data_IF_272606968805
#
_entry.id   IF_272606968805
#
_cell.length_a   1.000
_cell.length_b   1.000
_cell.length_c   1.000
_cell.angle_alpha   90.00
_cell.angle_beta   90.00
_cell.angle_gamma   90.00
#
_symmetry.space_group_name_H-M   'P 1'
#
loop_
_entity.id
_entity.type
_entity.pdbx_description
1 polymer ?
#
# COMPACT_ATOMS: atom_id res chain seq x y z
N UNK A 1 12.60 18.76 -12.26
CA UNK A 1 11.95 17.48 -11.17
C UNK A 1 10.38 18.14 -12.94
N UNK A 2 10.20 16.48 -13.30
CA UNK A 2 8.78 16.05 -13.45
C UNK A 2 7.75 16.84 -12.66
N UNK A 3 7.33 18.05 -12.50
CA UNK A 3 6.30 18.24 -11.78
C UNK A 3 4.80 17.92 -11.44
N UNK A 4 4.07 17.45 -10.90
CA UNK A 4 2.65 17.08 -10.88
C UNK A 4 2.23 18.02 -11.56
N UNK A 5 2.57 19.37 -11.85
CA UNK A 5 2.10 20.38 -12.62
C UNK A 5 2.10 19.31 -13.99
N UNK A 6 2.81 19.29 -14.63
CA UNK A 6 3.81 18.19 -15.98
C UNK A 6 2.33 17.27 -16.30
N UNK A 7 1.89 16.45 -15.60
CA UNK A 7 0.46 15.93 -15.42
C UNK A 7 -0.93 16.39 -15.00
N UNK A 8 -1.14 17.29 -15.92
CA UNK A 8 -3.10 17.77 -16.26
C UNK A 8 -3.97 16.99 -16.12
N UNK A 9 -4.22 15.46 -16.28
CA UNK A 9 -5.14 14.08 -16.19
C UNK A 9 -4.76 13.95 -14.70
N UNK A 10 -3.28 13.81 -13.95
CA UNK A 10 -3.44 13.24 -12.45
C UNK A 10 -3.94 14.80 -11.52
N UNK A 11 -3.94 15.51 -11.65
CA UNK A 11 -3.94 16.76 -11.27
C UNK A 11 -5.20 17.14 -11.30
N UNK A 12 -6.44 17.05 -12.40
CA UNK A 12 -7.89 16.88 -12.06
C UNK A 12 -8.66 16.07 -11.30
N UNK A 13 -7.78 14.74 -11.67
CA UNK A 13 -7.96 13.48 -10.70
C UNK A 13 -7.52 13.65 -9.03
N UNK A 14 -6.79 14.03 -8.65
CA UNK A 14 -6.16 15.18 -7.05
C UNK A 14 -7.18 16.28 -6.77
N UNK A 15 -7.18 16.85 -7.51
CA UNK A 15 -8.06 18.03 -7.03
C UNK A 15 -9.76 17.59 -7.01
N UNK A 16 -10.03 16.71 -7.68
CA UNK A 16 -11.65 16.00 -7.59
C UNK A 16 -11.54 14.73 -6.38
N UNK A 17 -10.41 14.21 -5.76
CA UNK A 17 -10.69 13.49 -4.63
C UNK A 17 -10.59 14.79 -3.45
N UNK A 18 -9.54 15.45 -3.69
CA UNK A 18 -9.31 16.59 -2.26
C UNK A 18 -10.48 16.97 -2.33
N UNK A 19 -11.34 17.44 -2.85
CA UNK A 19 -12.66 18.11 -3.10
C UNK A 19 -13.94 17.57 -2.61
N UNK A 20 -13.81 16.19 -3.15
CA UNK A 20 -14.70 15.19 -2.56
C UNK A 20 -14.07 15.29 -0.69
N UNK A 21 -13.24 15.32 -0.53
CA UNK A 21 -12.92 14.48 0.74
C UNK A 21 -13.06 15.89 1.69
N UNK A 22 -12.65 17.20 1.73
CA UNK A 22 -13.30 18.32 2.11
C UNK A 22 -14.71 18.54 2.36
N UNK A 23 -15.74 17.70 1.62
CA UNK A 23 -17.38 17.53 1.38
C UNK A 23 -17.71 16.29 2.14
N UNK A 24 -16.75 15.49 2.42
CA UNK A 24 -17.17 14.57 3.20
C UNK A 24 -16.50 14.25 4.74
N UNK A 25 -16.59 15.89 5.38
CA UNK A 25 -15.98 15.74 7.06
C UNK A 25 -14.62 15.41 6.49
N UNK A 26 -13.63 15.62 5.60
CA UNK A 26 -12.63 15.08 5.71
C UNK A 26 -12.06 13.41 6.04
N UNK A 27 -13.55 12.73 5.59
CA UNK A 27 -13.61 11.46 5.49
C UNK A 27 -13.37 10.81 3.81
N UNK A 28 -12.35 9.58 4.32
CA UNK A 28 -12.40 8.97 2.42
C UNK A 28 -14.03 8.59 2.26
N UNK A 29 -14.69 7.85 3.14
CA UNK A 29 -16.07 7.32 2.58
C UNK A 29 -15.68 6.48 1.09
N UNK A 30 -16.56 6.04 0.38
CA UNK A 30 -16.53 4.86 -0.99
C UNK A 30 -15.71 5.99 -1.63
N UNK A 31 -14.91 7.16 -1.78
CA UNK A 31 -14.11 7.45 -2.65
C UNK A 31 -13.11 6.51 -3.29
N UNK A 32 -13.11 5.85 -4.01
CA UNK A 32 -12.45 5.49 -4.69
C UNK A 32 -10.28 5.91 -5.25
N UNK A 33 -9.13 5.49 -4.44
CA UNK A 33 -8.32 6.61 -4.53
C UNK A 33 -6.86 5.97 -5.64
N UNK A 34 -7.02 4.12 -5.04
CA UNK A 34 -5.60 3.87 -5.70
C UNK A 34 -5.80 2.70 -6.20
N UNK A 35 -4.76 1.58 -7.07
CA UNK A 35 -4.62 0.08 -6.83
C UNK A 35 -3.14 -0.08 -6.60
N UNK A 36 -3.68 -0.89 -5.70
CA UNK A 36 -1.97 -1.78 -5.28
C UNK A 36 -1.95 -2.65 -6.36
N UNK A 37 -0.56 -2.89 -6.88
CA UNK A 37 -0.57 -3.77 -7.87
C UNK A 37 0.34 -4.98 -7.55
N UNK A 38 0.40 -6.31 -7.25
CA UNK A 38 1.32 -7.16 -7.66
C UNK A 38 1.16 -8.02 -8.93
N UNK A 39 1.94 -7.56 -9.78
CA UNK A 39 2.30 -8.22 -11.09
C UNK A 39 2.62 -9.63 -11.09
N UNK A 40 3.98 -10.03 -9.96
CA UNK A 40 4.41 -11.39 -10.11
C UNK A 40 5.43 -11.17 -8.80
N UNK A 41 5.00 -12.33 -8.09
CA UNK A 41 5.48 -12.50 -6.19
C UNK A 41 7.13 -12.73 -6.31
N UNK A 42 7.55 -12.89 -7.18
CA UNK A 42 9.12 -13.28 -7.03
C UNK A 42 9.89 -12.61 -5.87
N UNK A 43 10.59 -12.75 -5.17
CA UNK A 43 12.00 -11.98 -4.16
C UNK A 43 12.80 -12.60 -3.99
N UNK A 44 13.96 -11.71 -4.08
CA UNK A 44 15.09 -12.22 -3.59
C UNK A 44 15.30 -11.65 -1.95
N UNK A 45 14.58 -12.07 -1.28
CA UNK A 45 14.59 -12.00 0.29
C UNK A 45 13.74 -12.71 0.66
N UNK A 46 13.88 -13.25 2.25
CA UNK A 46 12.70 -13.65 3.05
C UNK A 46 12.90 -13.42 4.39
N UNK A 47 11.95 -12.26 4.06
CA UNK A 47 11.37 -11.26 5.19
C UNK A 47 11.11 -11.91 6.37
N UNK A 48 10.95 -11.77 7.82
CA UNK A 48 10.39 -12.67 9.07
C UNK A 48 8.79 -12.94 8.95
N UNK A 49 7.97 -11.56 8.08
CA UNK A 49 6.96 -11.28 8.38
C UNK A 49 6.32 -11.32 6.81
N UNK A 50 7.02 -11.48 5.95
CA UNK A 50 6.29 -10.94 4.19
C UNK A 50 4.92 -11.27 4.58
N UNK A 51 4.05 -10.45 4.07
CA UNK A 51 2.46 -10.45 4.16
C UNK A 51 2.22 -11.48 2.50
N UNK A 52 2.72 -11.41 1.42
CA UNK A 52 2.38 -12.10 0.30
C UNK A 52 2.96 -13.24 0.83
N UNK A 53 3.72 -14.15 1.19
CA UNK A 53 5.05 -14.67 1.57
C UNK A 53 5.06 -15.50 0.32
N UNK A 54 6.62 -14.52 -0.52
CA UNK A 54 6.73 -14.16 -1.95
C UNK A 54 7.76 -15.48 -1.65
N UNK A 55 7.87 -16.08 -2.95
CA UNK A 55 8.93 -17.26 -2.99
C UNK A 55 10.13 -16.51 -3.05
N UNK A 56 11.29 -17.43 -2.88
CA UNK A 56 12.62 -16.80 -2.84
C UNK A 56 13.29 -17.49 -4.54
N UNK A 57 13.64 -16.24 -4.97
CA UNK A 57 14.28 -16.26 -6.47
C UNK A 57 13.40 -16.31 -7.58
N UNK A 58 13.75 -16.49 -8.94
CA UNK A 58 12.99 -15.62 -10.00
C UNK A 58 11.81 -16.58 -10.45
N UNK A 59 11.79 -17.71 -10.09
CA UNK A 59 10.93 -19.27 -10.60
C UNK A 59 9.77 -18.77 -10.66
N UNK A 60 9.12 -17.88 -9.92
CA UNK A 60 7.28 -17.70 -9.47
C UNK A 60 6.78 -17.36 -11.04
N UNK A 61 6.18 -18.48 -11.82
CA UNK A 61 5.81 -18.14 -12.69
C UNK A 61 4.16 -17.15 -13.14
N UNK A 62 3.38 -17.41 -12.11
CA UNK A 62 2.26 -16.25 -12.04
C UNK A 62 2.69 -14.90 -12.04
N UNK A 63 2.32 -14.49 -12.76
CA UNK A 63 2.56 -13.46 -13.72
C UNK A 63 0.95 -12.83 -14.42
N UNK A 64 0.37 -11.36 -13.66
CA UNK A 64 -0.25 -11.09 -14.68
C UNK A 64 0.01 -10.47 -16.28
N UNK A 65 -0.91 -10.57 -17.29
CA UNK A 65 -0.79 -10.59 -18.20
C UNK A 65 -0.96 -8.68 -18.99
N UNK A 66 -0.07 -8.19 -19.40
CA UNK A 66 0.39 -6.94 -19.62
C UNK A 66 -0.70 -6.33 -20.32
N UNK A 67 -1.57 -6.89 -21.09
CA UNK A 67 -3.06 -6.28 -21.86
C UNK A 67 -3.89 -6.08 -20.61
N UNK A 68 -3.90 -7.34 -19.92
CA UNK A 68 -5.24 -7.31 -18.82
C UNK A 68 -4.21 -5.63 -17.29
N UNK A 69 -2.80 -5.59 -17.69
CA UNK A 69 -2.56 -4.55 -16.47
C UNK A 69 -3.10 -3.41 -17.32
N UNK A 70 -2.52 -3.54 -18.92
CA UNK A 70 -3.34 -2.07 -19.59
C UNK A 70 -4.84 -1.56 -19.29
N UNK A 71 -5.80 -2.93 -19.84
CA UNK A 71 -7.41 -2.87 -19.16
C UNK A 71 -7.32 -2.42 -17.65
N UNK A 72 -6.96 -2.54 -16.96
CA UNK A 72 -6.75 -2.13 -15.37
C UNK A 72 -6.35 -0.67 -15.30
N UNK A 73 -5.18 -0.19 -16.14
CA UNK A 73 -4.81 0.85 -16.23
C UNK A 73 -6.60 2.08 -16.94
N UNK A 74 -6.47 1.80 -17.99
CA UNK A 74 -8.07 2.23 -19.04
C UNK A 74 -8.93 1.99 -17.78
N UNK A 75 -9.62 1.14 -17.39
CA UNK A 75 -10.58 1.31 -16.29
C UNK A 75 -10.32 2.44 -14.73
N UNK A 76 -8.74 1.94 -14.61
CA UNK A 76 -8.84 2.93 -13.66
C UNK A 76 -8.74 4.57 -13.58
N UNK A 77 -8.23 4.88 -14.75
CA UNK A 77 -8.76 6.61 -14.92
C UNK A 77 -10.00 6.86 -15.37
N UNK A 78 -10.65 5.74 -16.35
CA UNK A 78 -12.56 5.99 -16.26
C UNK A 78 -12.65 6.78 -14.89
N UNK A 79 -12.59 5.55 -13.91
CA UNK A 79 -13.24 5.60 -12.61
C UNK A 79 -12.31 7.15 -11.65
N UNK A 80 -11.55 7.30 -12.28
CA UNK A 80 -10.72 8.61 -11.60
C UNK A 80 -9.44 8.53 -10.26
N UNK A 81 -9.63 7.38 -10.61
CA UNK A 81 -8.58 6.97 -9.64
C UNK A 81 -7.38 7.37 -9.89
N UNK A 82 -6.22 8.03 -8.80
CA UNK A 82 -5.46 8.58 -9.17
C UNK A 82 -4.12 7.84 -8.62
N UNK A 83 -3.81 6.98 -8.05
CA UNK A 83 -2.43 6.43 -7.31
C UNK A 83 -2.90 4.99 -7.69
N UNK A 84 -1.39 4.90 -8.15
CA UNK A 84 -1.31 3.31 -8.57
C UNK A 84 0.16 2.77 -7.71
N UNK A 85 0.21 2.02 -6.89
CA UNK A 85 1.67 1.41 -6.15
C UNK A 85 2.07 -0.11 -6.98
N UNK A 86 3.16 0.14 -7.55
CA UNK A 86 3.77 -1.09 -7.83
C UNK A 86 4.07 -1.72 -6.54
N UNK A 87 4.23 -3.29 -6.22
CA UNK A 87 4.69 -4.10 -4.71
C UNK A 87 4.42 -5.33 -5.11
N UNK A 88 4.80 -6.27 -4.14
CA UNK A 88 4.30 -7.71 -4.05
C UNK A 88 5.84 -8.00 -3.92
N UNK A 89 6.52 -9.53 -4.72
CA UNK A 89 7.53 -9.62 -5.02
C UNK A 89 8.39 -8.49 -5.32
N UNK A 90 9.71 -8.91 -5.35
CA UNK A 90 10.92 -7.42 -5.31
C UNK A 90 10.71 -7.26 -6.98
N UNK A 91 9.90 -6.20 -7.56
CA UNK A 91 9.94 -5.78 -8.89
C UNK A 91 10.85 -5.90 -9.70
N UNK A 92 12.46 -5.21 -8.82
CA UNK A 92 13.61 -4.78 -9.11
C UNK A 92 14.63 -5.99 -9.72
N UNK A 93 13.86 -7.55 -9.13
CA UNK A 93 14.01 -9.06 -9.59
C UNK A 93 13.76 -8.84 -11.23
N UNK A 94 12.85 -8.50 -11.69
CA UNK A 94 12.27 -8.39 -12.56
C UNK A 94 12.44 -7.37 -13.46
N UNK A 95 13.41 -6.85 -14.00
CA UNK A 95 13.28 -4.85 -14.64
C UNK A 95 12.44 -4.78 -15.93
N UNK A 96 13.08 -5.70 -16.64
CA UNK A 96 12.60 -5.76 -17.95
C UNK A 96 10.67 -5.93 -17.99
N UNK A 97 9.75 -6.77 -16.96
CA UNK A 97 8.45 -7.02 -17.01
C UNK A 97 7.67 -5.44 -16.54
N UNK A 98 8.82 -4.75 -15.23
CA UNK A 98 8.24 -4.00 -14.83
C UNK A 98 8.32 -2.49 -15.87
N UNK A 99 9.06 -2.51 -16.72
CA UNK A 99 9.60 -1.59 -17.54
C UNK A 99 7.94 -1.66 -18.64
N UNK A 100 7.73 -3.15 -18.74
CA UNK A 100 6.43 -3.20 -19.24
C UNK A 100 5.23 -2.97 -19.00
N UNK A 101 5.16 -3.39 -17.69
CA UNK A 101 3.75 -2.65 -16.75
C UNK A 101 3.98 -1.51 -17.00
N UNK A 102 5.23 -0.62 -16.50
CA UNK A 102 4.84 0.96 -16.26
C UNK A 102 4.83 1.24 -18.12
N UNK A 103 4.90 1.04 -19.00
CA UNK A 103 4.80 1.01 -20.24
C UNK A 103 2.99 0.73 -20.39
N UNK A 104 2.14 -0.07 -19.98
CA UNK A 104 0.82 -0.27 -19.44
C UNK A 104 0.48 -0.13 -18.61
N UNK A 105 0.76 1.02 -17.90
CA UNK A 105 -0.41 2.09 -17.42
C UNK A 105 -0.04 3.55 -17.35
N UNK A 106 0.51 3.93 -18.34
CA UNK A 106 0.72 5.06 -18.84
C UNK A 106 0.83 6.14 -17.40
N UNK A 107 2.39 6.26 -17.19
CA UNK A 107 2.65 6.73 -15.60
C UNK A 107 2.42 7.97 -15.44
N UNK A 108 2.06 9.18 -16.71
CA UNK A 108 1.43 10.37 -16.96
C UNK A 108 0.10 10.66 -16.47
N UNK A 109 -0.53 9.23 -16.56
CA UNK A 109 -2.23 9.64 -16.03
C UNK A 109 -2.37 9.40 -14.57
N UNK A 110 -1.19 8.86 -13.99
CA UNK A 110 -1.11 8.35 -12.11
C UNK A 110 -0.35 9.26 -11.20
N UNK A 111 -0.11 9.33 -9.64
CA UNK A 111 0.97 9.12 -9.37
C UNK A 111 1.16 7.75 -8.91
N UNK A 112 2.07 7.58 -9.76
CA UNK A 112 2.67 6.18 -9.74
C UNK A 112 4.24 5.72 -8.95
N UNK A 113 3.80 5.00 -8.13
CA UNK A 113 5.00 4.43 -7.30
C UNK A 113 5.13 3.33 -6.86
N UNK A 114 6.83 2.78 -6.46
CA UNK A 114 7.17 1.54 -6.56
C UNK A 114 7.47 1.19 -5.07
N UNK A 115 7.08 0.20 -4.32
CA UNK A 115 7.53 -0.17 -3.13
C UNK A 115 8.51 -1.60 -3.50
N UNK A 116 9.96 -1.21 -3.24
CA UNK A 116 10.92 -1.95 -3.13
C UNK A 116 12.03 -2.46 -1.74
N UNK A 117 12.53 -3.56 -2.02
CA UNK A 117 13.57 -3.53 -1.00
C UNK A 117 15.24 -2.64 -0.65
N UNK A 118 14.66 -2.11 -2.51
CA UNK A 118 16.05 -1.71 -2.73
C UNK A 118 17.59 -2.37 -2.82
N UNK A 119 17.82 -3.51 -2.70
CA UNK A 119 18.92 -4.51 -3.51
C UNK A 119 19.20 -4.30 -4.24
N UNK A 120 18.51 -4.26 -5.43
CA UNK A 120 18.47 -4.22 -7.18
C UNK A 120 18.93 -2.49 -7.68
N UNK A 121 18.24 -1.56 -6.32
CA UNK A 121 17.88 -0.03 -6.71
C UNK A 121 19.09 0.82 -6.80
N UNK A 122 20.16 0.31 -7.92
CA UNK A 122 21.47 1.00 -7.85
C UNK A 122 20.96 2.26 -9.02
N UNK A 123 22.50 3.34 -9.45
CA UNK A 123 22.26 4.81 -9.72
C UNK A 123 21.69 4.63 -11.06
N UNK A 124 22.22 3.83 -11.83
CA UNK A 124 21.66 3.36 -12.98
C UNK A 124 19.42 2.81 -13.48
N UNK A 125 19.67 2.02 -12.50
CA UNK A 125 18.23 1.71 -12.65
C UNK A 125 16.97 2.94 -11.78
N UNK A 126 17.91 3.84 -10.87
CA UNK A 126 16.92 4.82 -10.04
C UNK A 126 16.67 5.68 -11.28
N UNK A 127 17.39 5.85 -12.54
CA UNK A 127 17.47 6.81 -13.34
C UNK A 127 16.96 6.34 -14.92
N UNK A 128 16.44 5.37 -14.59
CA UNK A 128 15.73 3.91 -15.66
C UNK A 128 13.84 4.17 -15.21
N UNK A 129 13.87 4.39 -13.72
CA UNK A 129 12.78 4.62 -13.52
C UNK A 129 12.14 6.07 -13.58
N UNK A 130 12.95 6.83 -12.95
CA UNK A 130 13.09 8.26 -13.43
C UNK A 130 12.37 8.94 -15.04
N UNK A 131 13.11 8.22 -15.59
CA UNK A 131 13.21 8.01 -17.25
C UNK A 131 11.53 7.77 -17.22
N UNK A 132 11.26 6.73 -17.19
CA UNK A 132 9.91 6.28 -16.89
C UNK A 132 8.92 6.99 -16.31
N UNK A 133 9.16 8.21 -15.53
CA UNK A 133 7.97 8.96 -14.89
C UNK A 133 7.15 8.27 -13.71
N UNK A 134 7.82 7.59 -13.06
CA UNK A 134 7.74 7.10 -11.44
C UNK A 134 8.25 8.18 -10.89
N UNK A 135 6.92 8.27 -9.90
CA UNK A 135 6.89 9.85 -8.84
C UNK A 135 7.36 9.51 -7.53
N UNK A 136 7.60 8.45 -7.61
CA UNK A 136 8.46 8.00 -6.11
C UNK A 136 8.45 6.35 -5.90
N UNK A 137 9.53 6.55 -5.04
CA UNK A 137 10.14 5.03 -4.65
C UNK A 137 9.97 4.79 -2.98
N UNK A 138 9.33 3.75 -2.33
CA UNK A 138 9.16 3.42 -1.04
C UNK A 138 10.07 2.48 -0.97
N UNK A 139 11.34 2.90 -0.11
CA UNK A 139 12.04 1.58 0.43
C UNK A 139 12.21 1.57 1.40
N UNK A 140 11.72 -0.25 1.51
CA UNK A 140 11.94 -1.19 3.18
C UNK A 140 12.50 -0.62 3.82
N UNK A 141 13.13 -0.24 5.20
CA UNK A 141 13.83 -0.31 5.98
C UNK A 141 13.14 -0.39 7.56
N UNK A 142 13.54 -1.44 7.94
CA UNK A 142 13.10 -1.84 9.70
C UNK A 142 13.61 -1.14 10.50
N UNK A 143 15.00 -1.89 10.27
CA UNK A 143 15.74 -0.83 11.37
C UNK A 143 17.01 -0.19 10.85
N UNK A 144 17.39 0.84 11.91
CA UNK A 144 18.98 1.75 11.47
C UNK A 144 20.00 1.01 11.95
N UNK A 145 19.74 -0.23 12.76
CA UNK A 145 21.02 -0.96 12.63
C UNK A 145 21.29 -1.93 11.42
N UNK A 146 22.16 -2.73 10.96
CA UNK A 146 22.62 -3.17 9.72
C UNK A 146 22.01 -4.66 10.14
N UNK A 147 22.50 -4.71 11.14
CA UNK A 147 22.62 -6.69 11.50
C UNK A 147 20.77 -7.04 11.78
N UNK A 148 20.19 -5.87 12.67
CA UNK A 148 19.13 -6.70 13.12
C UNK A 148 18.19 -6.25 11.42
N UNK A 149 17.74 -5.13 10.73
CA UNK A 149 17.35 -5.15 9.44
C UNK A 149 17.73 -6.49 8.46
N UNK A 150 19.17 -6.88 8.58
CA UNK A 150 19.31 -7.73 7.29
C UNK A 150 19.11 -9.19 8.19
N UNK A 151 18.99 -9.40 9.47
CA UNK A 151 18.49 -10.36 9.91
C UNK A 151 16.65 -10.62 9.58
N UNK A 152 15.79 -9.26 9.61
CA UNK A 152 14.35 -9.31 9.42
C UNK A 152 14.16 -9.69 8.22
N UNK A 153 15.11 -8.98 7.25
CA UNK A 153 15.25 -8.93 5.71
C UNK A 153 15.00 -10.25 5.01
N UNK A 154 16.35 -11.17 6.14
CA UNK A 154 17.11 -12.62 5.74
C UNK A 154 17.67 -12.33 4.94
N UNK A 155 18.66 -11.34 4.79
CA UNK A 155 19.80 -11.40 3.66
C UNK A 155 20.69 -10.13 4.27
N UNK A 156 21.90 -10.79 4.33
CA UNK A 156 23.41 -9.43 4.46
C UNK A 156 22.97 -8.87 3.28
N UNK A 157 23.85 -7.29 3.37
CA UNK A 157 24.12 -6.44 3.13
C UNK A 157 22.74 -5.40 2.30
N UNK A 158 21.45 -6.41 2.63
CA UNK A 158 20.15 -5.61 2.28
C UNK A 158 19.69 -3.88 3.48
N UNK A 159 20.30 -3.70 4.23
CA UNK A 159 20.13 -2.50 4.59
C UNK A 159 21.57 -1.74 4.05
N UNK A 160 22.34 -1.52 3.77
CA UNK A 160 23.16 -0.80 3.09
C UNK A 160 22.77 -0.92 1.75
N UNK A 161 22.36 -1.43 1.35
CA UNK A 161 21.33 -1.80 -0.43
C UNK A 161 20.22 -0.85 0.11
N UNK A 162 19.42 -0.74 0.54
CA UNK A 162 18.43 0.16 0.98
C UNK A 162 18.70 1.55 1.19
N UNK A 163 19.37 1.93 2.09
CA UNK A 163 20.11 3.18 2.50
C UNK A 163 21.00 3.77 1.24
N UNK A 164 21.55 3.16 0.13
CA UNK A 164 22.07 3.40 -1.06
C UNK A 164 21.30 3.70 -2.25
N UNK A 165 19.95 2.95 -1.83
CA UNK A 165 18.75 2.95 -2.95
C UNK A 165 18.24 3.87 -2.23
N UNK A 166 17.94 5.08 -1.03
CA UNK A 166 17.06 5.96 -1.18
C UNK A 166 17.79 7.18 -1.53
N UNK A 167 19.14 7.00 -1.58
CA UNK A 167 19.73 7.96 -2.29
C UNK A 167 20.17 8.30 -3.90
N UNK A 168 20.32 7.29 -4.43
CA UNK A 168 19.67 7.08 -5.86
C UNK A 168 18.60 7.63 -5.83
N UNK A 169 17.81 7.03 -5.40
CA UNK A 169 16.42 7.69 -6.24
C UNK A 169 16.01 9.17 -5.61
N UNK A 170 16.99 10.05 -4.47
CA UNK A 170 16.30 11.26 -4.20
C UNK A 170 17.52 11.89 -5.27
N UNK A 171 18.81 11.21 -5.85
CA UNK A 171 19.68 12.17 -6.47
C UNK A 171 19.17 12.25 -8.20
N UNK A 172 18.32 11.48 -8.67
CA UNK A 172 17.67 11.55 -9.72
C UNK A 172 16.42 12.17 -10.09
N UNK A 173 16.16 12.72 -8.97
CA UNK A 173 14.92 13.83 -8.66
C UNK A 173 13.26 13.02 -8.84
N UNK A 174 13.37 11.76 -7.53
CA UNK A 174 11.99 10.83 -7.65
C UNK A 174 12.38 10.84 -6.02
N UNK A 175 10.59 11.15 -5.47
CA UNK A 175 10.77 11.53 -4.13
C UNK A 175 10.62 9.92 -3.28
N UNK A 176 11.95 10.34 -2.86
CA UNK A 176 12.47 9.11 -2.05
C UNK A 176 11.58 8.83 -0.65
N UNK A 177 11.14 7.51 -0.32
CA UNK A 177 9.90 7.32 1.01
C UNK A 177 10.29 6.24 1.65
N UNK A 178 11.24 6.54 3.16
CA UNK A 178 11.96 5.87 3.91
C UNK A 178 10.26 4.94 4.53
N UNK A 179 10.32 3.86 4.16
CA UNK A 179 9.14 2.82 4.55
C UNK A 179 9.35 2.06 5.44
N UNK A 180 8.88 1.68 7.11
CA UNK A 180 9.19 1.45 8.01
C UNK A 180 7.87 0.69 8.10
N UNK A 181 7.62 -0.46 8.52
CA UNK A 181 6.97 -1.66 9.38
C UNK A 181 7.33 -1.10 10.76
N UNK A 182 5.62 -0.95 11.40
CA UNK A 182 5.79 -0.57 13.17
C UNK A 182 4.80 -1.60 13.79
N UNK A 183 4.86 -2.29 14.19
CA UNK A 183 4.12 -2.77 15.87
C UNK A 183 4.26 -2.59 16.88
N UNK A 184 3.80 -3.23 17.75
CA UNK A 184 3.60 -2.98 19.48
C UNK A 184 5.39 -3.44 20.14
N UNK A 185 5.96 -4.44 19.38
CA UNK A 185 7.41 -4.95 19.33
C UNK A 185 8.41 -3.50 19.20
N UNK A 186 7.76 -2.30 18.61
CA UNK A 186 9.10 -1.50 17.90
C UNK A 186 8.36 0.24 18.40
N UNK A 187 7.59 0.05 18.36
CA UNK A 187 6.56 1.54 18.67
C UNK A 187 7.23 2.68 19.22
N UNK A 188 8.00 1.73 20.17
CA UNK A 188 9.10 3.09 21.72
C UNK A 188 10.23 2.55 21.56
N UNK A 189 10.56 1.84 20.37
CA UNK A 189 12.35 1.36 20.46
C UNK A 189 13.20 2.93 20.09
N UNK A 190 14.47 2.96 20.42
CA UNK A 190 15.50 3.95 19.56
C UNK A 190 15.69 4.17 18.68
N UNK A 191 15.17 2.47 17.96
CA UNK A 191 15.49 2.53 16.45
C UNK A 191 14.53 3.36 15.26
N UNK A 192 13.01 2.88 15.75
CA UNK A 192 12.08 3.84 14.89
C UNK A 192 12.41 5.02 14.90
N UNK A 193 12.75 6.11 16.43
CA UNK A 193 13.23 7.48 16.20
C UNK A 193 14.38 7.47 15.75
N UNK A 194 15.19 6.77 15.43
CA UNK A 194 16.83 7.19 14.64
C UNK A 194 16.25 7.04 13.46
N UNK A 195 15.61 6.20 12.59
CA UNK A 195 14.95 5.97 10.99
C UNK A 195 14.05 7.39 10.72
N UNK A 196 13.35 8.07 11.87
CA UNK A 196 12.79 9.19 11.53
C UNK A 196 13.91 10.30 11.66
N UNK A 197 14.62 10.40 12.13
CA UNK A 197 15.17 11.70 12.46
C UNK A 197 16.39 11.65 10.64
N UNK A 198 16.55 10.14 10.91
CA UNK A 198 17.40 9.84 9.83
C UNK A 198 16.72 10.29 8.31
N UNK A 199 15.41 9.86 8.49
CA UNK A 199 14.53 10.51 7.46
C UNK A 199 14.22 11.68 7.11
N UNK A 200 14.43 12.88 8.09
CA UNK A 200 14.36 14.38 8.62
C UNK A 200 15.39 15.04 8.07
N UNK A 201 16.74 14.64 8.47
CA UNK A 201 17.95 14.79 8.23
C UNK A 201 18.41 14.99 6.41
N UNK A 202 17.82 13.94 5.91
CA UNK A 202 17.94 13.59 4.41
C UNK A 202 16.71 14.09 3.79
N UNK A 203 16.14 14.90 4.19
CA UNK A 203 14.84 15.37 3.62
C UNK A 203 14.19 14.34 2.66
N UNK A 204 14.26 13.13 3.51
CA UNK A 204 13.28 11.94 2.88
C UNK A 204 11.38 12.33 3.17
N UNK A 205 10.36 11.56 3.16
CA UNK A 205 9.58 11.11 4.12
C UNK A 205 9.43 10.27 4.12
N UNK A 206 8.92 10.03 5.40
CA UNK A 206 8.59 8.93 6.10
C UNK A 206 7.07 7.65 6.44
N UNK A 207 6.97 6.71 5.70
CA UNK A 207 6.30 6.17 5.68
C UNK A 207 6.01 4.50 7.07
N UNK A 208 5.37 5.28 7.78
CA UNK A 208 5.06 3.91 8.21
C UNK A 208 3.70 3.21 7.66
N UNK A 209 4.04 2.01 7.55
CA UNK A 209 2.96 0.74 7.49
C UNK A 209 3.16 -0.10 9.54
N UNK A 210 1.39 -0.37 9.49
CA UNK A 210 1.64 -1.04 10.48
C UNK A 210 1.51 -2.46 10.77
N UNK A 211 1.98 -3.09 11.11
CA UNK A 211 1.76 -4.66 11.27
C UNK A 211 1.12 -5.06 11.19
N UNK A 212 0.62 -6.03 10.67
CA UNK A 212 -1.09 -6.79 10.53
C UNK A 212 -0.88 -8.34 10.38
N UNK A 213 -1.46 -9.05 10.76
CA UNK A 213 -1.14 -10.26 11.54
C UNK A 213 -2.09 -11.41 10.28
N UNK A 214 -1.10 -11.07 8.56
CA UNK A 214 -1.10 -11.70 7.67
C UNK A 214 -0.53 -12.10 7.14
N UNK A 215 -0.35 -13.29 6.05
CA UNK A 215 0.09 -14.21 5.63
C UNK A 215 1.51 -14.93 6.47
N UNK A 216 2.77 -14.13 6.53
CA UNK A 216 3.42 -14.65 7.36
C UNK A 216 3.20 -14.95 8.86
N UNK A 217 2.65 -13.54 9.21
CA UNK A 217 2.73 -13.00 10.71
C UNK A 217 0.86 -13.47 11.04
N UNK A 218 0.03 -14.32 10.55
CA UNK A 218 -1.02 -14.83 10.38
C UNK A 218 -1.03 -15.77 11.61
N UNK A 219 -1.36 -15.52 12.82
CA UNK A 219 -0.81 -16.73 13.77
C UNK A 219 -1.61 -15.56 14.98
N UNK A 220 -2.58 -16.21 15.39
CA UNK A 220 -3.60 -15.27 16.51
C UNK A 220 -3.19 -14.92 17.62
N UNK A 221 -1.56 -15.99 18.26
CA UNK A 221 -1.17 -15.77 19.40
C UNK A 221 -0.18 -14.82 19.16
N UNK A 222 0.43 -14.61 18.16
CA UNK A 222 1.26 -13.18 17.73
C UNK A 222 0.50 -12.37 17.32
N UNK A 223 -0.71 -11.97 17.42
CA UNK A 223 -1.30 -10.70 16.98
C UNK A 223 -0.89 -9.75 18.20
N UNK A 224 -1.36 -10.13 19.17
CA UNK A 224 -1.14 -8.86 20.15
C UNK A 224 0.62 -8.51 20.48
N UNK A 225 1.38 -9.22 20.17
CA UNK A 225 2.69 -8.93 20.16
C UNK A 225 3.21 -7.96 18.79
N UNK A 226 2.24 -8.11 17.94
CA UNK A 226 2.75 -7.44 16.59
C UNK A 226 1.61 -6.01 16.48
N UNK A 227 0.58 -6.11 16.21
CA UNK A 227 -0.49 -4.94 16.43
C UNK A 227 -0.13 -4.11 17.16
N UNK A 228 -0.75 -2.61 16.44
CA UNK A 228 -0.36 -1.43 17.46
C UNK A 228 -1.88 -1.22 18.01
N UNK A 229 -1.32 -1.37 19.57
CA UNK A 229 -2.12 -0.85 20.45
C UNK A 229 -2.97 1.12 20.61
N UNK A 230 -4.08 0.84 21.56
CA UNK A 230 -4.38 2.58 21.63
C UNK A 230 -3.06 3.78 22.39
N UNK A 231 -2.07 3.14 22.87
CA UNK A 231 -1.10 3.86 23.24
C UNK A 231 0.17 4.05 22.10
N UNK A 232 0.00 2.52 21.76
CA UNK A 232 1.44 2.49 20.54
C UNK A 232 0.54 3.50 19.50
N UNK A 233 -0.91 4.13 18.85
CA UNK A 233 -1.08 5.28 18.38
C UNK A 233 -0.85 6.32 19.04
N UNK A 234 -1.55 6.68 19.83
CA UNK A 234 -0.78 7.84 20.69
C UNK A 234 0.72 8.21 20.61
N UNK A 235 1.64 7.21 20.59
CA UNK A 235 2.90 7.23 20.23
C UNK A 235 3.26 7.83 18.87
N UNK A 236 2.46 6.79 17.72
CA UNK A 236 2.90 7.21 16.48
C UNK A 236 2.76 8.91 16.02
N UNK A 237 1.28 9.04 16.39
CA UNK A 237 0.88 10.71 16.61
C UNK A 237 1.96 11.32 17.28
N UNK A 238 2.43 11.23 18.37
CA UNK A 238 3.59 12.05 18.66
C UNK A 238 5.09 11.49 17.63
N UNK A 239 5.35 10.75 17.26
CA UNK A 239 6.12 10.81 16.36
C UNK A 239 5.85 11.78 15.00
N UNK A 240 4.64 11.64 14.82
CA UNK A 240 4.13 12.86 13.43
C UNK A 240 4.67 14.21 13.70
N UNK A 241 3.98 14.57 14.64
CA UNK A 241 3.75 16.19 14.95
C UNK A 241 5.61 16.13 15.41
N UNK A 242 6.47 15.19 15.88
CA UNK A 242 7.39 15.14 15.86
C UNK A 242 8.47 15.72 14.69
N UNK A 243 8.15 14.80 13.81
CA UNK A 243 8.48 14.50 12.65
C UNK A 243 7.78 14.88 11.81
N UNK A 244 7.45 15.77 10.94
CA UNK A 244 6.62 16.42 10.45
C UNK A 244 6.48 16.13 8.99
N UNK A 245 7.34 14.99 8.68
CA UNK A 245 7.42 14.30 7.05
C UNK A 245 6.85 12.72 7.29
N UNK A 246 6.40 12.33 8.64
CA UNK A 246 5.71 11.18 8.59
C UNK A 246 4.21 10.96 7.70
N UNK A 247 4.26 9.69 7.09
CA UNK A 247 3.00 9.81 6.64
C UNK A 247 2.69 8.64 7.05
N UNK A 248 1.07 8.09 6.56
CA UNK A 248 0.40 6.64 7.12
C UNK A 248 -0.64 7.11 6.18
N UNK A 249 -0.74 5.83 5.55
CA UNK A 249 -2.26 5.29 4.36
C UNK A 249 -3.33 5.97 4.84
N UNK A 250 -3.32 5.89 5.77
CA UNK A 250 -5.16 6.16 6.82
C UNK A 250 -5.31 7.72 6.90
N UNK A 251 -4.00 8.90 7.47
CA UNK A 251 -4.03 9.84 8.14
C UNK A 251 -4.07 10.58 6.76
N UNK A 252 -4.94 11.89 7.34
CA UNK A 252 -4.82 12.91 6.25
C UNK A 252 -3.60 13.49 6.02
N UNK A 253 -2.98 13.36 4.86
CA UNK A 253 -1.75 14.26 4.84
C UNK A 253 -1.81 15.76 4.88
N UNK A 254 -3.12 16.37 4.35
CA UNK A 254 -3.19 17.90 4.26
C UNK A 254 -3.66 18.18 5.70
N UNK A 255 -3.42 17.95 6.44
CA UNK A 255 -4.20 18.08 8.27
C UNK A 255 -2.11 18.83 9.04
N UNK A 256 -2.61 20.38 8.85
CA UNK A 256 -1.34 20.60 9.84
C UNK A 256 -1.17 20.53 10.94
N UNK A 257 -2.28 20.03 11.48
CA UNK A 257 -2.29 19.57 13.24
C UNK A 257 -1.65 18.10 13.25
N UNK A 258 -1.33 17.36 12.28
CA UNK A 258 -0.73 15.90 12.47
C UNK A 258 -1.97 14.76 13.10
N UNK A 259 -3.44 15.25 13.03
CA UNK A 259 -3.57 14.02 14.15
C UNK A 259 -4.83 13.39 13.42
N UNK A 260 -5.51 14.06 12.14
CA UNK A 260 -6.26 14.01 11.29
C UNK A 260 -6.41 12.73 10.76
N UNK A 261 -7.40 11.70 10.35
CA UNK A 261 -7.36 10.05 9.84
C UNK A 261 -8.67 10.54 8.64
N UNK A 262 -8.23 10.32 7.63
CA UNK A 262 -9.03 10.05 6.20
C UNK A 262 -10.16 9.14 6.65
N UNK A 263 -9.19 7.84 7.52
CA UNK A 263 -10.49 6.55 7.22
C UNK A 263 -9.84 5.16 6.94
N UNK A 264 -10.12 4.30 7.02
CA UNK A 264 -9.64 2.71 6.22
C UNK A 264 -9.61 2.77 4.58
N UNK A 265 -8.80 2.52 4.20
CA UNK A 265 -8.34 2.55 2.40
C UNK A 265 -9.22 1.48 1.77
N UNK A 266 -9.99 0.53 3.11
CA UNK A 266 -10.36 -1.32 2.47
C UNK A 266 -11.11 -0.37 1.25
N UNK A 267 -10.91 -1.14 0.22
CA UNK A 267 -11.98 -0.67 -1.72
C UNK A 267 -11.59 0.31 -1.73
N UNK A 268 -11.45 1.56 -1.16
CA UNK A 268 -10.20 2.88 -1.85
C UNK A 268 -9.05 2.01 -2.58
N UNK A 269 -8.68 1.57 -1.57
CA UNK A 269 -7.34 1.31 -2.55
C UNK A 269 -7.24 -0.57 -2.33
N UNK A 270 -7.55 -0.80 -3.91
CA UNK A 270 -7.77 -2.80 -3.93
C UNK A 270 -6.71 -3.33 -3.83
N UNK A 271 -6.08 -4.22 -3.82
CA UNK A 271 -4.88 -5.10 -4.25
C UNK A 271 -5.32 -5.92 -5.58
N UNK A 272 -4.66 -5.85 -6.49
CA UNK A 272 -4.78 -6.84 -7.38
C UNK A 272 -3.48 -8.10 -7.80
N UNK A 273 -3.96 -9.27 -7.42
CA UNK A 273 -2.65 -10.38 -7.29
C UNK A 273 -2.46 -10.88 -9.06
N UNK A 274 -0.93 -11.38 -8.81
CA UNK A 274 -0.59 -11.68 -9.87
C UNK A 274 -2.18 -12.71 -10.83
N UNK A 275 -2.78 -13.78 -10.17
CA UNK A 275 -3.62 -14.16 -10.75
C UNK A 275 -5.16 -13.67 -10.78
N UNK A 276 -4.94 -12.44 -11.06
CA UNK A 276 -6.02 -11.47 -11.48
C UNK A 276 -7.06 -11.54 -10.48
N UNK A 277 -6.98 -12.08 -9.19
CA UNK A 277 -8.04 -11.48 -7.97
C UNK A 277 -7.74 -10.83 -7.32
N UNK A 278 -9.00 -9.74 -7.24
CA UNK A 278 -8.74 -8.25 -6.14
C UNK A 278 -9.20 -8.82 -5.21
N UNK A 279 -8.63 -8.28 -4.34
CA UNK A 279 -9.08 -8.10 -2.87
C UNK A 279 -8.80 -6.91 -2.10
N UNK A 280 -9.77 -6.40 -0.97
CA UNK A 280 -10.11 -5.35 -0.61
C UNK A 280 -8.88 -4.37 0.20
N UNK A 281 -7.79 -5.10 -0.26
CA UNK A 281 -6.71 -4.21 0.62
C UNK A 281 -5.59 -5.23 0.54
N UNK A 282 -4.28 -4.67 0.57
CA UNK A 282 -3.02 -5.85 0.27
C UNK A 282 -2.71 -6.62 1.43
N UNK A 283 -3.61 -6.21 2.97
CA UNK A 283 -3.34 -6.91 4.19
C UNK A 283 -4.35 -7.87 4.22
N UNK A 284 -5.64 -7.71 3.80
CA UNK A 284 -6.92 -8.14 4.17
C UNK A 284 -7.25 -9.26 3.07
N UNK A 285 -6.60 -10.25 2.59
CA UNK A 285 -6.46 -11.36 1.71
C UNK A 285 -8.12 -11.80 1.70
N UNK A 286 -9.09 -10.80 1.80
CA UNK A 286 -10.73 -11.26 1.23
C UNK A 286 -10.79 -10.87 -0.11
N UNK A 287 -11.45 -11.94 -1.23
CA UNK A 287 -11.55 -11.51 -2.62
C UNK A 287 -12.88 -10.89 -3.11
N UNK A 288 -12.89 -9.63 -3.44
CA UNK A 288 -13.93 -9.21 -4.41
C UNK A 288 -14.47 -9.33 -5.14
N UNK A 289 -13.93 -10.47 -6.24
CA UNK A 289 -13.39 -10.23 -7.56
C UNK A 289 -12.83 -10.65 -8.12
N UNK A 290 -12.36 -10.79 -9.80
CA UNK A 290 -11.52 -11.09 -10.30
C UNK A 290 -11.25 -10.32 -11.54
N UNK A 291 -10.38 -9.58 -11.85
CA UNK A 291 -10.35 -8.38 -13.57
C UNK A 291 -10.67 -9.74 -14.69
N UNK A 292 -10.67 -10.70 -14.88
CA UNK A 292 -10.60 -11.47 -16.14
C UNK A 292 -12.63 -11.92 -16.19
N UNK A 293 -12.97 -11.87 -15.18
CA UNK A 293 -14.63 -11.89 -15.01
C UNK A 293 -14.83 -10.82 -15.38
N UNK A 294 -14.87 -9.87 -14.28
CA UNK A 294 -15.42 -8.86 -14.24
C UNK A 294 -15.04 -7.06 -14.03
N UNK A 295 -15.41 -6.28 -14.57
CA UNK A 295 -14.66 -5.20 -14.80
C UNK A 295 -14.31 -4.20 -13.06
N UNK A 296 -13.58 -3.16 -13.25
CA UNK A 296 -13.18 -2.40 -11.71
C UNK A 296 -14.42 -2.17 -11.17
N UNK A 297 -15.33 -1.70 -12.28
CA UNK A 297 -16.12 -0.74 -11.82
C UNK A 297 -17.08 -1.86 -10.70
N UNK A 298 -17.28 -3.06 -11.24
CA UNK A 298 -18.48 -4.17 -11.02
C UNK A 298 -17.84 -4.36 -9.14
N UNK A 299 -16.77 -4.84 -9.81
CA UNK A 299 -15.55 -5.11 -8.18
C UNK A 299 -15.78 -4.17 -7.14
N UNK A 300 -15.47 -2.80 -7.41
CA UNK A 300 -15.42 -1.83 -6.29
C UNK A 300 -16.74 -1.82 -5.68
N UNK A 301 -17.96 -1.73 -6.87
CA UNK A 301 -19.56 -1.70 -6.32
C UNK A 301 -19.96 -2.53 -5.38
N UNK A 302 -19.24 -4.11 -5.60
CA UNK A 302 -19.48 -4.98 -4.88
C UNK A 302 -18.91 -4.99 -3.30
N UNK A 303 -17.91 -4.63 -3.64
CA UNK A 303 -16.74 -4.40 -2.51
C UNK A 303 -17.33 -3.04 -1.58
N UNK A 304 -17.71 -2.21 -1.76
CA UNK A 304 -18.33 -1.21 -1.04
C UNK A 304 -19.94 -1.83 -0.80
N UNK A 305 -20.46 -2.43 -1.03
CA UNK A 305 -21.75 -3.20 -1.07
C UNK A 305 -21.73 -3.92 0.46
N UNK A 306 -20.49 -4.02 1.04
CA UNK A 306 -20.42 -4.20 2.24
C UNK A 306 -19.90 -3.60 3.35
N UNK A 307 -20.74 -3.66 4.52
CA UNK A 307 -20.85 -3.08 5.46
C UNK A 307 -19.56 -2.12 6.07
N UNK A 308 -18.87 -3.35 6.33
CA UNK A 308 -17.33 -2.83 7.11
C UNK A 308 -16.41 -2.36 5.85
N UNK A 309 -16.28 -2.05 5.35
CA UNK A 309 -15.58 -1.18 3.67
C UNK A 309 -16.43 -0.40 3.42
N UNK A 310 -18.09 -0.04 3.68
CA UNK A 310 -18.55 1.66 3.27
C UNK A 310 -18.51 2.21 4.21
N UNK A 311 -18.91 1.75 5.29
CA UNK A 311 -18.76 2.30 6.87
C UNK A 311 -17.05 2.95 7.88
N UNK A 312 -17.32 4.21 7.86
CA UNK A 312 -16.14 4.70 7.98
C UNK A 312 -15.47 4.35 9.64
N UNK A 313 -13.98 4.11 9.13
CA UNK A 313 -13.51 3.37 10.78
C UNK A 313 -12.60 4.54 10.51
N UNK A 314 -12.00 4.89 11.44
CA UNK A 314 -10.72 5.80 12.20
C UNK A 314 -9.39 4.74 12.75
N UNK A 315 -9.64 3.50 12.41
CA UNK A 315 -8.85 2.40 12.43
C UNK A 315 -8.69 2.21 11.47
N UNK A 316 -6.91 1.13 11.24
CA UNK A 316 -6.89 0.36 10.11
C UNK A 316 -7.29 -0.70 10.52
N UNK A 317 -8.38 -1.35 9.43
CA UNK A 317 -9.23 -3.06 9.65
C UNK A 317 -8.20 -3.85 9.92
N UNK A 318 -7.27 -4.08 8.96
CA UNK A 318 -6.22 -5.04 9.42
C UNK A 318 -5.03 -5.27 10.37
N UNK A 319 -4.84 -3.81 10.76
CA UNK A 319 -3.87 -3.70 11.94
C UNK A 319 -4.51 -2.94 12.91
N UNK A 320 -5.64 -2.37 13.30
CA UNK A 320 -6.04 -2.29 14.36
C UNK A 320 -7.01 -2.56 15.04
N UNK A 321 -7.98 -3.04 14.50
CA UNK A 321 -9.38 -3.40 14.23
C UNK A 321 -8.96 -4.93 15.13
N UNK A 322 -8.86 -5.05 16.49
CA UNK A 322 -8.82 -6.15 16.99
C UNK A 322 -10.01 -7.58 16.66
N UNK A 323 -11.17 -6.42 16.67
CA UNK A 323 -12.23 -7.71 16.37
C UNK A 323 -12.63 -7.86 14.83
N UNK A 324 -12.11 -7.06 14.11
CA UNK A 324 -12.60 -7.37 12.88
C UNK A 324 -11.49 -8.10 12.36
N UNK A 325 -10.28 -8.15 12.35
CA UNK A 325 -9.10 -9.32 12.73
C UNK A 325 -9.19 -10.69 13.27
N UNK A 326 -9.72 -10.63 14.48
CA UNK A 326 -10.47 -12.29 14.94
C UNK A 326 -11.41 -13.04 13.95
N UNK A 327 -12.66 -12.18 13.85
CA UNK A 327 -13.64 -12.93 13.01
C UNK A 327 -12.84 -13.25 11.54
N UNK A 328 -12.37 -12.33 10.66
CA UNK A 328 -12.24 -12.15 8.85
C UNK A 328 -10.81 -12.77 8.76
N UNK A 329 -9.60 -12.54 9.32
CA UNK A 329 -8.10 -12.62 9.12
C UNK A 329 -7.53 -13.66 9.53
N UNK A 330 -8.42 -14.45 10.36
CA UNK A 330 -7.70 -15.50 11.28
C UNK A 330 -7.63 -16.82 10.69
N UNK A 331 -7.95 -16.73 9.38
CA UNK A 331 -8.27 -18.48 8.41
C UNK A 331 -6.84 -19.12 8.53
N UNK A 332 -6.44 -20.35 8.84
CA UNK A 332 -5.78 -20.96 8.23
C UNK A 332 -5.48 -21.07 6.49
N UNK A 333 -4.39 -20.88 6.11
CA UNK A 333 -4.14 -21.08 5.19
C UNK A 333 -4.34 -19.66 3.91
N UNK A 334 -4.72 -18.95 4.45
CA UNK A 334 -5.29 -17.55 3.71
C UNK A 334 -4.56 -16.87 3.64
N UNK A 335 -4.21 -16.34 2.08
CA UNK A 335 -2.92 -15.75 1.47
C UNK A 335 -3.42 -15.23 0.36
N UNK A 336 -2.55 -14.37 -0.02
CA UNK A 336 -2.98 -13.70 -1.34
C UNK A 336 -3.45 -14.19 -2.71
N UNK A 337 -3.20 -15.54 -2.54
CA UNK A 337 -3.37 -16.83 -3.76
C UNK A 337 -4.44 -17.88 -3.31
N UNK A 338 -4.59 -18.02 -2.22
CA UNK A 338 -5.81 -18.12 -1.39
C UNK A 338 -6.73 -17.75 -0.79
N UNK A 339 -7.25 -16.55 -1.26
CA UNK A 339 -7.66 -15.65 -0.54
C UNK A 339 -9.32 -16.60 0.12
N UNK A 340 -9.93 -15.51 1.06
CA UNK A 340 -11.41 -15.78 1.51
C UNK A 340 -12.38 -15.08 0.19
N UNK A 341 -13.29 -15.64 -0.02
CA UNK A 341 -14.18 -15.06 -0.82
C UNK A 341 -15.29 -14.23 0.27
N UNK A 342 -15.55 -13.04 -0.41
CA UNK A 342 -16.35 -12.10 0.42
C UNK A 342 -17.64 -12.17 0.20
N UNK A 343 -18.51 -13.60 -0.59
CA UNK A 343 -19.76 -13.92 -0.58
C UNK A 343 -20.11 -15.16 0.37
N UNK A 344 -18.53 -15.54 0.83
CA UNK A 344 -18.85 -16.80 1.85
C UNK A 344 -18.95 -16.32 3.21
N UNK A 345 -17.61 -15.12 3.67
CA UNK A 345 -17.89 -14.75 4.80
C UNK A 345 -18.53 -13.96 5.38
N UNK A 346 -19.13 -13.31 4.88
CA UNK A 346 -20.26 -12.15 5.11
C UNK A 346 -21.79 -12.15 4.73
N UNK A 347 -22.54 -12.32 5.36
CA UNK A 347 -23.67 -12.66 5.60
C UNK A 347 -24.98 -11.17 4.35
N UNK A 348 -26.39 -11.94 4.20
CA UNK A 348 -27.13 -10.50 3.48
C UNK A 348 -26.98 -9.38 4.92
N UNK A 349 -27.10 -9.43 6.04
CA UNK A 349 -27.35 -8.72 6.81
C UNK A 349 -26.13 -7.53 6.91
N UNK A 350 -24.94 -8.00 6.49
CA UNK A 350 -23.99 -7.03 6.69
C UNK A 350 -23.10 -6.50 5.09
N UNK A 351 -24.85 -6.26 4.44
CA UNK A 351 -24.67 -5.83 2.85
C UNK A 351 -25.23 -4.07 3.50
N UNK A 352 -25.00 -3.30 2.49
CA UNK A 352 -25.54 -2.16 1.97
C UNK A 352 -26.43 -1.93 1.13
N UNK A 353 -27.58 -1.27 0.75
CA UNK A 353 -28.08 -1.07 -0.27
C UNK A 353 -27.35 0.28 -0.68
N UNK A 354 -26.37 0.34 -1.77
CA UNK A 354 -25.86 1.43 -2.36
C UNK A 354 -26.56 2.33 -3.23
N UNK A 355 -27.87 1.88 -3.65
CA UNK A 355 -29.25 2.53 -4.46
C UNK A 355 -29.55 3.95 -3.42
N UNK A 356 -29.35 3.47 -2.09
CA UNK A 356 -30.07 4.14 -1.16
C UNK A 356 -29.54 5.04 -0.60
N UNK A 357 -27.55 5.17 -1.02
CA UNK A 357 -26.89 6.32 -1.11
C UNK A 357 -26.80 7.49 -2.10
N UNK A 358 -26.38 8.58 -1.57
CA UNK A 358 -25.67 9.51 -2.91
C UNK A 358 -25.04 8.94 -3.53
N UNK A 359 -24.94 8.88 -4.85
CA UNK A 359 -24.26 8.41 -5.92
C UNK A 359 -22.32 8.68 -5.26
N UNK A 360 -21.66 7.45 -5.63
CA UNK A 360 -20.43 7.61 -5.25
C UNK A 360 -19.58 8.46 -6.15
N UNK A 361 -19.57 9.61 -5.03
CA UNK A 361 -18.51 11.04 -5.70
C UNK A 361 -19.59 12.13 -6.03
N UNK A 362 -20.97 12.38 -5.68
CA UNK A 362 -21.93 13.24 -6.10
C UNK A 362 -22.07 13.93 -4.30
N UNK A 363 -21.21 14.20 -3.58
CA UNK A 363 -21.53 14.87 -2.53
C UNK A 363 -21.42 16.33 -2.96
N UNK A 364 -22.37 17.45 -3.34
CA UNK A 364 -22.64 18.43 -4.04
C UNK A 364 -21.46 19.29 -4.07
#
# INVERSE_FOLDING_TARGET
MPSLIDKPQLMKKLKNFHDYVRKNDGQIGTKQRGIDLNFNNACNLTCKYCFTNSPVGDHNSETLDIDMVRSIADQADELGIFEFDLQGGELLLRPDLLFEVLEAIQPERFYLYLTTNGYFLDKKMAQRLADAKVGRVSVSVDSFDEETHDTIRGRKESWRRAMDALKNVQEVGIDPYLNITVGHYNAYSEDIEQLCKYSDDNNYTTLLNVAVPSGMWLKLEKMKEVIVDDKDKERLIELRKKHKNILRNIWNPFDRNYESVLGCNTVNRMYITPIGDVLVCPYVHIKIGNVFEQSLKEIRDFGFSIKHFNEYSNKCLAGENTEFIQKYMSFEGQSIFNPADANEIFGPEERVDLSSQPPIGQLA
#
